data_IF_790510344456
#
_entry.id   IF_790510344456
#
_cell.length_a   1.000
_cell.length_b   1.000
_cell.length_c   1.000
_cell.angle_alpha   90.00
_cell.angle_beta   90.00
_cell.angle_gamma   90.00
#
_symmetry.space_group_name_H-M   'P 1'
#
loop_
_entity.id
_entity.type
_entity.pdbx_description
1 polymer ?
#
# COMPACT_ATOMS: atom_id res chain seq x y z
N UNK A 1 4.52 9.50 14.00
CA UNK A 1 4.84 9.79 12.94
C UNK A 1 4.66 10.82 12.92
N UNK A 2 5.60 12.01 11.98
CA UNK A 2 5.65 13.23 11.02
C UNK A 2 5.25 12.90 9.83
N UNK A 3 4.18 13.26 9.15
CA UNK A 3 3.92 13.21 8.05
C UNK A 3 4.34 14.59 7.57
N UNK A 4 5.29 14.61 6.52
CA UNK A 4 5.95 16.03 6.01
C UNK A 4 5.00 16.38 4.50
N UNK A 5 4.60 17.67 4.58
CA UNK A 5 4.30 17.92 2.94
C UNK A 5 4.64 19.33 2.39
N UNK A 6 5.51 19.45 1.41
CA UNK A 6 5.98 20.97 0.74
C UNK A 6 5.05 20.92 -0.43
N UNK A 7 4.08 22.29 -0.67
CA UNK A 7 4.04 22.72 -1.69
C UNK A 7 4.88 23.23 -2.93
N UNK A 8 5.29 22.45 -4.27
CA UNK A 8 6.31 22.33 -4.30
C UNK A 8 6.36 23.60 -5.67
N UNK A 9 5.22 25.03 -5.74
CA UNK A 9 4.78 26.01 -6.33
C UNK A 9 5.08 27.24 -5.38
N UNK A 10 4.63 26.50 -3.87
CA UNK A 10 5.00 28.16 -2.73
C UNK A 10 6.16 28.00 -2.17
N UNK A 11 6.82 26.60 -1.85
CA UNK A 11 7.09 26.26 -1.19
C UNK A 11 7.11 26.14 0.36
N UNK A 12 6.07 26.52 0.53
CA UNK A 12 5.66 26.54 1.77
C UNK A 12 5.06 25.27 2.44
N UNK A 13 5.73 24.94 3.77
CA UNK A 13 5.46 23.37 4.65
C UNK A 13 4.55 23.72 5.82
N UNK A 14 4.03 22.06 5.45
CA UNK A 14 3.48 22.17 6.96
C UNK A 14 3.38 20.59 7.17
N UNK A 15 3.67 20.48 8.74
CA UNK A 15 3.64 18.99 9.33
C UNK A 15 2.16 18.88 9.76
N UNK A 16 2.03 17.39 9.56
CA UNK A 16 0.98 17.18 9.80
C UNK A 16 1.24 15.54 11.25
N UNK A 17 0.80 15.74 12.26
CA UNK A 17 1.05 14.33 12.83
C UNK A 17 0.15 13.15 12.38
N UNK A 18 0.49 12.01 12.50
CA UNK A 18 -0.28 10.77 12.22
C UNK A 18 -0.02 9.71 13.37
N UNK A 19 -0.49 8.56 13.06
CA UNK A 19 -0.42 7.37 14.50
C UNK A 19 1.28 6.92 13.74
N UNK A 20 1.94 6.34 15.03
CA UNK A 20 3.33 6.12 14.87
C UNK A 20 3.07 4.32 14.38
N UNK A 21 3.90 4.24 13.02
CA UNK A 21 4.29 3.20 12.23
C UNK A 21 5.50 2.89 11.55
N UNK A 22 5.38 2.04 10.59
CA UNK A 22 6.47 2.13 9.78
C UNK A 22 6.37 1.50 8.71
N UNK A 23 6.60 2.59 7.34
CA UNK A 23 6.19 1.74 6.02
C UNK A 23 7.42 1.88 5.38
N UNK A 24 7.71 1.03 4.39
CA UNK A 24 8.50 1.17 3.75
C UNK A 24 7.93 1.75 2.08
N UNK A 25 7.02 1.30 1.66
CA UNK A 25 6.61 1.65 0.57
C UNK A 25 5.25 2.65 -0.10
N UNK A 26 5.54 3.82 -0.70
CA UNK A 26 4.22 4.26 -0.92
C UNK A 26 3.74 3.89 -1.71
N UNK A 27 2.27 4.17 -1.65
CA UNK A 27 1.31 3.57 -3.14
C UNK A 27 1.42 4.01 -3.94
N UNK A 28 0.65 5.37 -3.36
CA UNK A 28 0.29 6.70 -4.01
C UNK A 28 0.01 7.64 -3.22
N UNK A 29 0.12 9.18 -3.73
CA UNK A 29 -0.48 10.27 -3.45
C UNK A 29 -1.22 11.06 -4.28
N UNK A 30 -2.25 11.82 -3.26
CA UNK A 30 -3.07 12.59 -4.59
C UNK A 30 -3.63 13.82 -3.65
N UNK A 31 -4.24 15.05 -4.36
CA UNK A 31 -5.12 15.63 -3.75
C UNK A 31 -6.23 15.26 -4.09
N UNK A 32 -7.14 15.54 -3.12
CA UNK A 32 -8.95 15.57 -3.33
C UNK A 32 -9.75 16.79 -2.55
N UNK A 33 -9.82 17.93 -3.90
CA UNK A 33 -10.04 18.77 -3.20
C UNK A 33 -9.17 19.89 -2.57
N UNK A 34 -9.17 20.17 -1.68
CA UNK A 34 -7.89 20.97 -0.62
C UNK A 34 -7.38 19.70 -0.05
N UNK A 35 -7.70 18.29 0.08
CA UNK A 35 -7.00 17.71 1.00
C UNK A 35 -5.90 17.16 0.45
N UNK A 36 -5.28 16.15 1.34
CA UNK A 36 -4.20 15.48 0.58
C UNK A 36 -4.18 14.05 0.92
N UNK A 37 -4.06 13.36 -0.04
CA UNK A 37 -3.98 11.84 0.35
C UNK A 37 -2.84 11.20 -0.21
N UNK A 38 -2.44 10.72 0.76
CA UNK A 38 -1.47 9.56 1.36
C UNK A 38 -1.78 7.91 1.82
N UNK A 39 -1.48 7.24 0.43
CA UNK A 39 -1.72 5.57 0.65
C UNK A 39 -0.38 5.26 0.90
N UNK A 40 0.11 4.37 1.88
CA UNK A 40 1.45 3.81 2.23
C UNK A 40 1.18 2.15 2.73
N UNK A 41 1.78 1.08 2.22
CA UNK A 41 2.23 0.03 2.84
C UNK A 41 2.63 0.20 4.49
N UNK A 42 1.97 -0.17 5.40
CA UNK A 42 2.59 0.24 6.75
C UNK A 42 2.04 -0.71 7.88
N UNK A 43 3.28 -1.27 8.27
CA UNK A 43 3.29 -2.03 9.63
C UNK A 43 2.93 -1.18 10.97
N UNK A 44 2.37 -1.83 12.19
CA UNK A 44 2.50 -1.33 13.39
C UNK A 44 4.36 -0.61 14.02
N UNK A 45 5.31 -1.17 13.57
CA UNK A 45 6.16 -0.42 13.57
C UNK A 45 7.62 -0.67 13.14
N UNK A 46 8.53 -0.44 13.13
CA UNK A 46 10.17 -0.58 12.86
C UNK A 46 10.24 -2.34 13.36
N UNK A 47 9.96 -3.05 14.12
CA UNK A 47 10.18 -4.45 14.38
C UNK A 47 9.53 -5.35 12.70
N UNK A 48 9.22 -4.79 12.11
CA UNK A 48 8.51 -5.36 10.64
C UNK A 48 9.99 -5.24 10.11
N UNK A 49 11.44 -4.98 10.39
CA UNK A 49 12.31 -5.39 9.70
C UNK A 49 13.17 -6.07 9.63
N UNK A 50 12.83 -7.29 10.92
CA UNK A 50 13.17 -7.99 11.41
C UNK A 50 12.46 -9.07 10.69
N UNK A 51 11.17 -8.79 10.43
CA UNK A 51 10.83 -9.89 9.03
C UNK A 51 11.67 -9.92 7.54
N UNK A 52 12.91 -9.34 7.46
CA UNK A 52 13.32 -9.17 6.27
C UNK A 52 14.82 -10.31 6.43
N UNK A 53 14.97 -10.66 7.85
CA UNK A 53 16.49 -11.48 7.84
C UNK A 53 15.82 -12.86 7.35
N UNK A 54 17.23 -13.40 7.05
CA UNK A 54 16.86 -14.93 6.25
C UNK A 54 16.93 -15.69 7.42
N UNK A 55 17.09 -15.53 8.64
CA UNK A 55 17.15 -16.61 9.59
C UNK A 55 15.21 -17.02 9.99
N UNK A 56 14.32 -14.79 9.79
CA UNK A 56 13.09 -15.08 10.25
C UNK A 56 12.52 -15.84 8.95
N UNK A 57 12.90 -15.63 8.08
CA UNK A 57 12.38 -16.07 6.72
C UNK A 57 12.14 -17.53 6.83
N UNK A 58 13.23 -17.88 7.11
CA UNK A 58 13.08 -19.48 7.16
C UNK A 58 12.97 -20.03 8.15
N UNK A 59 13.08 -19.48 9.41
CA UNK A 59 13.05 -20.02 10.90
C UNK A 59 11.37 -20.54 10.92
N UNK A 60 10.75 -20.76 12.45
CA UNK A 60 9.30 -20.85 12.55
C UNK A 60 8.97 -19.62 12.75
N UNK A 61 7.32 -19.95 11.99
CA UNK A 61 6.73 -18.74 11.94
C UNK A 61 6.43 -18.12 13.27
N UNK A 62 6.40 -17.08 13.09
CA UNK A 62 6.04 -15.95 14.17
C UNK A 62 5.36 -14.98 13.81
N UNK A 63 4.78 -14.40 14.58
CA UNK A 63 3.60 -13.52 15.11
C UNK A 63 4.08 -12.00 14.75
N UNK A 64 4.58 -11.41 13.53
CA UNK A 64 5.35 -10.51 13.09
C UNK A 64 4.41 -9.66 12.56
N UNK A 65 4.30 -8.56 12.78
CA UNK A 65 3.53 -7.20 11.67
C UNK A 65 3.87 -7.39 10.66
N UNK A 66 2.95 -7.64 9.87
CA UNK A 66 2.69 -7.41 8.08
C UNK A 66 1.99 -6.05 8.06
N UNK A 67 2.77 -5.22 6.81
CA UNK A 67 2.03 -4.52 6.31
C UNK A 67 0.89 -4.24 6.07
N UNK A 68 -0.21 -3.55 6.34
CA UNK A 68 -1.22 -3.38 5.55
C UNK A 68 -1.60 -1.82 4.47
N UNK A 69 -2.62 -1.71 3.98
CA UNK A 69 -2.91 -0.59 3.30
C UNK A 69 -3.72 0.69 4.01
N UNK A 70 -2.38 1.45 4.43
CA UNK A 70 -2.76 2.54 5.26
C UNK A 70 -2.94 3.88 4.21
N UNK A 71 -4.49 4.55 4.67
CA UNK A 71 -4.85 5.64 3.95
C UNK A 71 -4.42 7.15 5.17
N UNK A 72 -3.17 8.06 5.06
CA UNK A 72 -3.38 9.67 5.40
C UNK A 72 -4.64 10.57 4.67
N UNK A 73 -5.23 11.23 5.20
CA UNK A 73 -5.49 12.11 4.62
C UNK A 73 -5.27 13.28 5.74
N UNK A 74 -4.31 14.20 4.93
CA UNK A 74 -4.00 15.60 5.11
C UNK A 74 -5.02 16.43 4.97
N UNK A 75 -5.48 17.31 6.24
CA UNK A 75 -6.52 18.63 6.25
C UNK A 75 -5.63 19.68 6.41
N UNK A 76 -5.72 20.56 5.65
CA UNK A 76 -4.92 21.84 5.76
C UNK A 76 -5.69 22.61 7.26
N UNK A 77 -5.08 23.21 7.89
CA UNK A 77 -4.95 24.05 8.58
C UNK A 77 -5.15 22.72 9.98
N UNK A 78 -5.32 21.65 9.99
CA UNK A 78 -5.28 20.80 11.13
C UNK A 78 -3.50 20.26 11.20
N UNK A 79 -3.47 19.87 12.86
CA UNK A 79 -2.34 19.26 13.03
C UNK A 79 -2.09 17.50 12.90
N UNK A 80 -3.40 17.34 12.64
CA UNK A 80 -3.44 15.33 12.72
C UNK A 80 -4.10 15.01 11.84
N UNK A 81 -3.38 13.93 10.62
CA UNK A 81 -4.25 13.55 9.47
C UNK A 81 -5.57 12.65 10.18
N UNK A 82 -6.12 12.56 9.37
CA UNK A 82 -7.51 11.08 9.61
C UNK A 82 -6.72 9.95 8.69
N UNK A 83 -6.83 9.29 9.43
CA UNK A 83 -5.83 7.65 8.95
C UNK A 83 -7.82 6.34 8.88
N UNK A 84 -7.36 5.99 8.04
CA UNK A 84 -7.56 4.82 7.72
C UNK A 84 -6.97 3.56 7.28
N UNK A 85 -7.33 1.92 7.62
CA UNK A 85 -7.20 0.52 7.18
C UNK A 85 -8.11 0.35 5.93
N UNK A 86 -7.59 0.36 4.51
CA UNK A 86 -8.60 0.33 3.64
C UNK A 86 -8.55 -1.02 3.14
N UNK A 87 -7.86 -2.11 3.69
CA UNK A 87 -8.05 -3.41 3.76
C UNK A 87 -7.79 -4.08 5.04
N UNK A 88 -8.53 -4.84 5.39
CA UNK A 88 -7.88 -6.08 6.51
C UNK A 88 -6.57 -6.95 5.76
N UNK A 89 -6.34 -7.18 4.94
CA UNK A 89 -5.66 -7.79 4.14
C UNK A 89 -3.99 -7.30 4.30
N UNK A 90 -3.33 -7.70 3.90
CA UNK A 90 -1.85 -7.35 3.67
C UNK A 90 -1.30 -7.01 2.70
N UNK A 91 -0.83 -5.81 2.64
CA UNK A 91 0.03 -5.54 1.16
C UNK A 91 1.58 -4.89 1.02
N UNK A 92 1.79 -5.43 0.26
CA UNK A 92 3.52 -4.92 0.16
C UNK A 92 3.92 -4.93 -1.61
N UNK A 93 5.01 -4.22 -1.96
CA UNK A 93 5.42 -3.58 -2.70
C UNK A 93 4.39 -3.42 -3.90
N UNK A 94 3.70 -1.99 -3.72
CA UNK A 94 2.61 -1.91 -4.34
C UNK A 94 2.80 -1.50 -5.69
N UNK A 95 1.35 -1.77 -6.80
CA UNK A 95 1.46 -1.21 -7.96
C UNK A 95 -0.01 -0.54 -8.10
N UNK A 96 0.39 0.23 -9.02
CA UNK A 96 -0.97 1.10 -9.26
C UNK A 96 -0.89 0.82 -10.90
N UNK A 97 -2.08 1.30 -11.73
CA UNK A 97 -1.86 1.97 -13.33
C UNK A 97 -1.33 2.90 -13.29
N UNK A 98 0.61 3.14 -13.22
CA UNK A 98 0.89 3.99 -12.64
C UNK A 98 1.29 5.46 -13.97
N UNK A 99 1.25 4.90 -14.89
CA UNK A 99 1.35 6.06 -16.26
C UNK A 99 0.20 7.07 -16.42
N UNK A 100 -0.98 6.56 -15.79
CA UNK A 100 -2.66 7.34 -15.43
C UNK A 100 -2.59 8.09 -14.18
N UNK A 101 -2.44 7.25 -13.33
CA UNK A 101 -2.95 7.04 -12.35
C UNK A 101 -1.94 7.81 -11.32
N UNK A 102 -0.64 7.65 -10.98
CA UNK A 102 0.08 7.91 -10.23
C UNK A 102 0.22 9.74 -9.86
N UNK A 103 0.19 10.31 -8.85
CA UNK A 103 -0.12 11.62 -8.23
C UNK A 103 -1.87 12.01 -8.20
N UNK A 104 -2.48 10.72 -8.62
CA UNK A 104 -4.00 11.02 -9.39
C UNK A 104 -4.70 10.45 -8.25
N UNK A 105 -6.27 10.97 -8.22
CA UNK A 105 -7.17 10.06 -7.10
C UNK A 105 -7.70 8.14 -8.66
N UNK A 106 -7.62 7.29 -7.61
CA UNK A 106 -7.00 6.28 -8.11
C UNK A 106 -8.04 5.23 -6.98
N UNK A 107 -8.19 4.32 -8.42
CA UNK A 107 -9.23 2.95 -7.62
C UNK A 107 -8.53 1.69 -6.88
N UNK A 108 -7.52 1.65 -8.21
CA UNK A 108 -6.81 0.09 -8.24
C UNK A 108 -5.77 -0.28 -7.49
N UNK A 109 -4.96 -0.55 -6.79
CA UNK A 109 -3.99 -0.70 -6.02
C UNK A 109 -3.81 -2.41 -6.07
N UNK A 110 -2.65 -3.06 -6.40
CA UNK A 110 -2.44 -4.58 -6.76
C UNK A 110 -0.70 -4.66 -5.40
N UNK A 111 -0.08 -5.38 -5.20
CA UNK A 111 0.54 -6.08 -4.47
C UNK A 111 0.43 -7.48 -4.28
N UNK A 112 1.86 -7.68 -3.24
CA UNK A 112 1.89 -9.50 -2.81
C UNK A 112 1.25 -9.00 -1.50
N UNK A 113 1.05 -10.49 -0.81
CA UNK A 113 0.23 -10.34 0.65
C UNK A 113 0.56 -11.62 1.10
N UNK A 114 0.27 -11.78 2.37
CA UNK A 114 0.69 -12.70 2.72
C UNK A 114 -0.88 -13.43 3.66
N UNK A 115 -1.19 -15.00 3.18
CA UNK A 115 -2.63 -15.42 3.67
C UNK A 115 -2.85 -15.09 4.57
N UNK A 116 -4.01 -15.11 5.51
CA UNK A 116 -4.36 -15.03 6.59
C UNK A 116 -5.07 -16.37 6.95
N UNK A 117 -5.83 -17.17 5.56
CA UNK A 117 -5.81 -18.86 5.83
C UNK A 117 -4.60 -19.50 5.67
N UNK A 118 -3.66 -19.40 4.85
CA UNK A 118 -2.10 -19.87 5.09
C UNK A 118 -1.36 -19.25 5.46
N UNK A 119 -0.59 -18.55 6.72
CA UNK A 119 0.31 -17.45 7.08
C UNK A 119 1.47 -18.26 7.07
N UNK A 120 2.53 -17.86 6.39
CA UNK A 120 3.50 -18.08 5.88
C UNK A 120 4.77 -16.77 6.65
N UNK A 121 5.89 -17.05 6.89
CA UNK A 121 7.14 -15.94 7.05
C UNK A 121 7.29 -15.08 5.61
N UNK A 122 7.09 -15.71 4.33
CA UNK A 122 7.11 -14.70 3.18
C UNK A 122 5.88 -14.88 2.32
N UNK A 123 5.46 -14.00 1.76
CA UNK A 123 4.09 -13.30 1.32
C UNK A 123 3.88 -14.53 0.18
N UNK A 124 2.83 -15.53 0.03
CA UNK A 124 2.36 -16.53 -0.95
C UNK A 124 0.97 -16.17 -1.70
N UNK A 125 0.55 -14.80 -1.46
CA UNK A 125 -0.18 -14.57 -2.87
C UNK A 125 -0.12 -13.06 -3.24
N UNK A 126 -0.90 -12.65 -4.39
CA UNK A 126 -1.22 -11.11 -5.13
C UNK A 126 -2.18 -10.89 -4.44
N UNK A 127 -2.69 -9.33 -4.45
CA UNK A 127 -3.66 -8.81 -3.96
C UNK A 127 -3.93 -7.71 -4.71
N UNK A 128 -5.42 -7.60 -5.28
CA UNK A 128 -5.61 -6.43 -5.93
C UNK A 128 -7.16 -5.72 -4.93
N UNK A 129 -6.50 -4.51 -4.51
CA UNK A 129 -7.71 -3.47 -3.45
C UNK A 129 -8.61 -2.66 -4.50
N UNK A 130 -9.93 -2.37 -4.07
CA UNK A 130 -10.43 -1.03 -4.84
C UNK A 130 -10.50 -0.50 -3.61
N UNK A 131 -9.68 1.00 -3.47
CA UNK A 131 -9.71 1.93 -3.08
C UNK A 131 -10.76 2.62 -2.61
N UNK A 132 -11.78 2.65 -3.01
CA UNK A 132 -13.08 3.08 -2.98
C UNK A 132 -13.95 2.31 -1.95
N UNK A 133 -13.80 1.17 -1.69
CA UNK A 133 -14.69 0.32 -1.08
C UNK A 133 -14.03 -0.15 0.05
N UNK A 134 -12.93 -0.83 -0.07
CA UNK A 134 -11.73 -1.41 0.40
C UNK A 134 -12.36 -3.22 0.52
N UNK A 135 -13.07 -3.60 -0.93
CA UNK A 135 -13.29 -4.64 -1.71
C UNK A 135 -11.59 -5.21 -1.96
N UNK A 136 -11.45 -6.68 -1.72
CA UNK A 136 -10.09 -7.00 -1.63
C UNK A 136 -10.28 -8.36 -2.53
N UNK A 137 -9.72 -8.55 -3.35
CA UNK A 137 -9.69 -9.74 -4.45
C UNK A 137 -7.92 -10.59 -4.25
N UNK A 138 -7.61 -12.08 -3.97
CA UNK A 138 -6.77 -12.66 -3.87
C UNK A 138 -6.68 -13.82 -5.09
N UNK A 139 -5.55 -13.43 -5.73
CA UNK A 139 -4.62 -14.83 -6.24
C UNK A 139 -3.59 -15.42 -5.57
N UNK A 140 -3.94 -16.59 -5.45
CA UNK A 140 -3.18 -17.78 -5.04
C UNK A 140 -2.59 -18.72 -5.46
N UNK A 141 -1.91 -19.89 -5.47
CA UNK A 141 -1.48 -21.06 -6.05
C UNK A 141 -0.65 -21.94 -4.93
N UNK A 142 -0.76 -22.99 -4.56
CA UNK A 142 0.11 -23.87 -4.07
C UNK A 142 1.33 -24.07 -4.16
N UNK A 143 2.50 -23.53 -3.10
CA UNK A 143 3.86 -24.25 -3.53
C UNK A 143 4.29 -22.47 -4.44
N UNK A 144 3.35 -21.68 -4.48
CA UNK A 144 3.81 -20.31 -5.52
C UNK A 144 4.34 -19.16 -4.95
N UNK A 145 4.82 -18.39 -4.94
CA UNK A 145 5.43 -17.23 -4.24
C UNK A 145 5.46 -16.25 -4.85
N UNK A 146 4.56 -15.28 -5.46
CA UNK A 146 4.82 -14.16 -6.33
C UNK A 146 6.11 -12.77 -5.78
N UNK A 147 6.34 -12.46 -6.88
CA UNK A 147 7.28 -11.02 -6.80
C UNK A 147 6.16 -9.92 -6.32
N UNK A 148 7.48 -8.50 -6.54
CA UNK A 148 6.50 -7.29 -7.44
C UNK A 148 5.62 -7.57 -8.29
N UNK A 149 4.45 -7.18 -8.61
CA UNK A 149 3.49 -7.09 -9.90
C UNK A 149 3.93 -5.66 -10.17
N UNK A 150 3.77 -6.12 -11.65
CA UNK A 150 3.70 -4.88 -12.59
C UNK A 150 3.00 -5.03 -12.96
N UNK A 151 1.84 -3.40 -13.66
CA UNK A 151 0.62 -3.46 -14.00
C UNK A 151 1.09 -2.83 -15.38
N UNK A 152 -0.06 -3.87 -16.59
CA UNK A 152 0.60 -3.45 -17.86
C UNK A 152 -0.81 -3.04 -18.44
N UNK A 153 -1.19 -1.40 -19.09
CA UNK A 153 -2.64 -1.68 -19.50
C UNK A 153 -3.09 -2.13 -20.95
N UNK A 154 -4.82 -2.44 -21.26
CA UNK A 154 -4.80 -2.79 -22.84
C UNK A 154 -4.89 -1.65 -23.47
N UNK A 155 -3.84 -2.26 -25.28
CA UNK A 155 -4.07 -1.14 -25.78
C UNK A 155 -5.44 -0.90 -26.00
N UNK A 156 -5.68 1.14 -25.48
CA UNK A 156 -6.96 1.65 -25.67
C UNK A 156 -7.99 1.46 -24.20
N UNK A 157 -7.07 0.78 -23.46
CA UNK A 157 -8.25 0.23 -21.67
C UNK A 157 -8.45 1.82 -21.83
N UNK A 158 -10.12 1.86 -21.30
CA UNK A 158 -10.98 3.11 -20.76
C UNK A 158 -10.97 3.17 -19.44
N UNK A 159 -11.05 1.48 -18.69
CA UNK A 159 -10.97 1.10 -17.32
C UNK A 159 -9.92 1.22 -16.95
N UNK A 160 -10.00 1.42 -15.63
CA UNK A 160 -8.74 1.64 -14.89
C UNK A 160 -7.94 0.15 -14.77
N UNK A 161 -8.33 -0.60 -14.37
CA UNK A 161 -7.91 -2.45 -14.30
C UNK A 161 -8.28 -2.77 -15.36
N UNK A 162 -8.06 -2.47 -16.62
CA UNK A 162 -8.11 -2.84 -17.81
C UNK A 162 -6.86 -2.86 -18.33
N UNK A 163 -6.50 -4.51 -17.92
CA UNK A 163 -4.79 -4.49 -18.32
C UNK A 163 -4.63 -5.76 -17.92
N UNK A 164 -2.73 -5.90 -17.52
CA UNK A 164 -1.96 -7.72 -17.19
C UNK A 164 -1.35 -7.00 -16.13
N UNK A 165 -1.66 -8.22 -14.66
CA UNK A 165 -0.67 -8.05 -13.90
C UNK A 165 0.54 -8.76 -14.06
N UNK A 166 1.45 -8.90 -14.31
CA UNK A 166 2.93 -9.39 -14.45
C UNK A 166 3.63 -9.65 -13.12
N UNK A 167 3.72 -10.76 -12.22
CA UNK A 167 4.51 -10.80 -10.82
C UNK A 167 5.59 -11.33 -10.98
#
# INVERSE_FOLDING_TARGET
MQTFHMGLTTLEQEMVEGDAGFGYHEINAYEKGSDIIVDVCMSENAAAVNNLFIDQMMGEKSAQSHPKFKRFTLLPGTSNARIEILSPETIELPAIPYQRFNGREYRYAYGISTSQLRPENVSNQLIKIDTHTGESWIWHKEGSYPGEPGFVPSPGATAEDDGLLLP
#
